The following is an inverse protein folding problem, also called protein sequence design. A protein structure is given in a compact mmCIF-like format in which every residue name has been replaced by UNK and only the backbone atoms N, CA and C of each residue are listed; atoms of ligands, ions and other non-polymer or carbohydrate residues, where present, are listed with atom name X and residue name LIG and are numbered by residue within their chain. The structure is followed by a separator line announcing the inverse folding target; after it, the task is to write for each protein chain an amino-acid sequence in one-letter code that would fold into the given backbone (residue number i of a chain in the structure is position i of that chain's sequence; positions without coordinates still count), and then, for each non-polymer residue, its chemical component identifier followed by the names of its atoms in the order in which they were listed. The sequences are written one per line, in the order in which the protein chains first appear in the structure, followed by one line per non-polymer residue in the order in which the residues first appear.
data_IF_425187657424
#
_entry.id   IF_425187657424
#
_cell.length_a   1.000
_cell.length_b   1.000
_cell.length_c   1.000
_cell.angle_alpha   90.00
_cell.angle_beta   90.00
_cell.angle_gamma   90.00
#
_symmetry.space_group_name_H-M   'P 1'
#
loop_
_entity.id
_entity.type
_entity.pdbx_description
1 polymer ?
#
# COMPACT_ATOMS: atom_id res chain seq x y z
N UNK A 1 40.12 -1.53 12.58
CA UNK A 1 38.27 -1.14 12.68
C UNK A 1 37.22 -0.67 11.72
N UNK A 2 36.84 -1.80 10.69
CA UNK A 2 35.72 -1.04 9.72
C UNK A 2 34.22 -1.05 11.02
N UNK A 3 34.12 0.38 11.19
CA UNK A 3 33.12 0.78 11.73
C UNK A 3 32.35 0.72 10.61
N UNK A 4 30.20 0.90 11.01
CA UNK A 4 29.54 0.63 9.95
C UNK A 4 29.71 2.39 9.70
N UNK A 5 29.06 3.00 8.82
CA UNK A 5 28.38 4.18 8.29
C UNK A 5 27.97 5.02 9.50
N UNK A 6 27.36 4.27 10.82
CA UNK A 6 26.78 4.84 11.60
C UNK A 6 27.97 5.20 12.48
N UNK A 7 28.99 4.72 12.69
CA UNK A 7 30.24 5.45 13.49
C UNK A 7 30.25 6.50 13.73
N UNK A 8 30.84 7.16 12.21
CA UNK A 8 31.19 8.04 12.04
C UNK A 8 30.19 9.30 11.66
N UNK A 9 28.77 8.88 10.71
CA UNK A 9 27.78 9.78 10.52
C UNK A 9 26.76 9.53 11.93
N UNK A 10 26.74 10.35 13.14
CA UNK A 10 26.29 10.04 14.24
C UNK A 10 25.36 11.55 14.57
N UNK A 11 25.87 12.26 13.70
CA UNK A 11 25.62 13.56 13.76
C UNK A 11 26.39 14.48 14.71
N UNK A 12 27.27 14.18 15.32
CA UNK A 12 28.56 14.74 16.05
C UNK A 12 29.48 14.52 15.03
N UNK A 13 30.41 13.97 15.17
CA UNK A 13 31.39 13.36 14.38
C UNK A 13 31.38 13.82 12.40
N UNK A 14 30.55 13.42 12.26
CA UNK A 14 29.95 13.90 10.82
C UNK A 14 28.49 14.09 10.49
N UNK A 15 27.91 14.09 9.53
CA UNK A 15 26.24 14.51 9.38
C UNK A 15 25.64 13.35 9.39
N UNK A 16 24.78 13.19 10.28
CA UNK A 16 24.43 12.36 10.32
C UNK A 16 22.64 11.75 9.92
N UNK A 17 21.29 11.54 10.10
CA UNK A 17 20.31 11.24 9.30
C UNK A 17 19.95 12.84 9.37
N UNK A 18 19.67 13.23 7.99
CA UNK A 18 18.83 14.92 7.99
C UNK A 18 17.46 14.88 8.65
N UNK A 19 16.97 15.85 8.78
CA UNK A 19 15.36 16.18 9.36
C UNK A 19 14.42 15.43 8.13
N UNK A 20 13.57 14.18 8.71
CA UNK A 20 12.91 13.62 7.54
C UNK A 20 13.31 12.67 7.31
N UNK A 21 14.60 12.40 7.81
CA UNK A 21 14.96 10.92 7.18
C UNK A 21 13.98 9.63 7.97
N UNK A 22 13.72 8.65 7.43
CA UNK A 22 12.62 7.54 8.02
C UNK A 22 13.68 7.01 8.99
N UNK A 23 12.50 6.61 10.06
CA UNK A 23 13.24 6.49 11.54
C UNK A 23 13.42 4.71 11.26
N UNK A 24 14.77 4.47 11.59
CA UNK A 24 15.35 2.85 11.25
C UNK A 24 16.59 3.23 11.98
N UNK A 25 16.95 1.76 12.89
CA UNK A 25 17.82 2.05 13.69
C UNK A 25 19.02 0.56 12.69
N UNK A 26 18.93 0.41 11.37
CA UNK A 26 19.58 0.01 10.50
C UNK A 26 20.94 0.53 9.92
N UNK A 27 21.61 -0.46 9.47
CA UNK A 27 23.03 0.56 9.13
C UNK A 27 22.72 1.32 7.96
N UNK A 28 23.42 2.03 6.97
CA UNK A 28 22.99 2.59 6.23
C UNK A 28 23.42 2.28 4.97
N UNK A 29 24.07 1.55 4.69
CA UNK A 29 24.21 0.29 3.63
C UNK A 29 23.09 -0.45 3.34
N UNK A 30 22.27 -0.80 4.24
CA UNK A 30 20.76 -1.43 4.05
C UNK A 30 19.55 -0.55 2.91
N UNK A 31 20.43 0.61 2.61
CA UNK A 31 19.06 1.59 1.95
C UNK A 31 20.12 2.53 1.04
N UNK A 32 21.32 2.89 1.36
CA UNK A 32 22.18 3.86 0.73
C UNK A 32 23.39 3.02 0.04
N UNK A 33 23.81 2.95 -1.24
CA UNK A 33 25.55 3.03 -1.52
C UNK A 33 26.53 3.86 -1.42
N UNK A 34 27.87 3.52 -1.63
CA UNK A 34 28.63 4.77 -1.29
C UNK A 34 28.36 5.31 -2.39
N UNK A 35 28.35 5.01 -3.87
CA UNK A 35 27.97 5.80 -5.16
C UNK A 35 26.47 6.02 -4.77
N UNK A 36 25.71 5.85 -4.73
CA UNK A 36 24.32 6.17 -4.45
C UNK A 36 23.55 6.84 -3.16
N UNK A 37 23.58 8.20 -2.55
CA UNK A 37 23.18 8.64 -1.23
C UNK A 37 21.73 8.73 -1.70
N UNK A 38 21.19 9.30 -2.72
CA UNK A 38 20.01 10.26 -3.06
C UNK A 38 19.73 9.32 -4.34
N UNK A 39 18.67 8.75 -3.27
CA UNK A 39 17.68 7.46 -4.45
C UNK A 39 18.04 6.03 -3.97
N UNK A 40 17.21 5.21 -2.69
CA UNK A 40 16.66 4.07 -2.16
C UNK A 40 16.52 3.06 -2.93
N UNK A 41 18.13 1.99 -2.80
CA UNK A 41 18.09 0.66 -2.66
C UNK A 41 16.91 -0.45 -1.82
N UNK A 42 15.79 -0.41 -1.39
CA UNK A 42 15.15 -1.03 -0.73
C UNK A 42 14.06 -1.49 -1.48
N UNK A 43 14.18 -3.28 -1.27
CA UNK A 43 13.19 -4.22 -1.61
C UNK A 43 12.24 -4.76 -0.62
N UNK A 44 11.19 -4.43 -0.34
CA UNK A 44 10.12 -5.46 0.54
C UNK A 44 9.88 -6.87 0.23
N UNK A 45 10.67 -7.73 0.50
CA UNK A 45 10.36 -8.93 0.47
C UNK A 45 9.78 -9.83 1.02
N UNK A 46 9.14 -9.13 1.69
CA UNK A 46 7.68 -10.10 2.71
C UNK A 46 6.53 -10.48 1.14
N UNK A 47 6.29 -11.56 1.80
CA UNK A 47 4.83 -12.21 0.77
C UNK A 47 3.70 -11.54 1.66
N UNK A 48 3.80 -10.59 2.60
CA UNK A 48 2.54 -9.62 2.78
C UNK A 48 2.72 -8.38 1.60
N UNK A 49 3.75 -8.10 1.16
CA UNK A 49 3.92 -7.45 -0.69
C UNK A 49 3.54 -8.10 -1.82
N UNK A 50 2.69 -8.33 -2.13
CA UNK A 50 2.78 -8.83 -3.81
C UNK A 50 3.65 -8.03 -4.28
N UNK A 51 4.32 -9.04 -4.99
CA UNK A 51 5.07 -8.41 -6.77
C UNK A 51 4.15 -7.47 -7.37
N UNK A 52 4.22 -6.62 -7.13
CA UNK A 52 3.17 -5.53 -8.54
C UNK A 52 2.37 -4.58 -7.76
N UNK A 53 2.75 -3.47 -6.98
CA UNK A 53 2.76 -2.27 -6.69
C UNK A 53 3.18 -1.77 -8.15
N UNK A 54 2.43 -1.26 -8.70
CA UNK A 54 2.36 -0.71 -10.40
C UNK A 54 3.57 0.19 -10.70
N UNK A 55 3.91 1.20 -9.40
CA UNK A 55 4.88 2.18 -9.39
C UNK A 55 6.19 2.68 -8.52
N UNK A 56 6.83 3.37 -8.44
CA UNK A 56 7.73 3.56 -7.33
C UNK A 56 7.40 4.17 -5.88
N UNK A 57 7.22 2.85 -5.19
CA UNK A 57 6.67 3.79 -3.87
C UNK A 57 8.10 3.83 -3.40
N UNK A 58 7.73 5.15 -2.51
CA UNK A 58 8.76 5.43 -1.62
C UNK A 58 8.20 4.94 -0.26
N UNK A 59 8.97 4.73 0.70
CA UNK A 59 9.14 4.57 2.15
C UNK A 59 8.13 5.46 2.86
N UNK A 60 7.68 6.23 2.88
CA UNK A 60 6.58 7.13 3.32
C UNK A 60 4.98 6.71 2.84
N UNK A 61 4.90 6.17 2.04
CA UNK A 61 4.03 5.71 1.01
C UNK A 61 3.07 4.79 2.35
N UNK A 62 3.92 3.86 2.78
CA UNK A 62 3.36 2.75 3.99
C UNK A 62 3.90 3.34 5.49
N UNK A 63 5.05 3.35 5.25
CA UNK A 63 5.53 4.51 7.14
C UNK A 63 5.01 5.72 7.27
N UNK A 64 3.62 5.99 7.33
CA UNK A 64 3.01 7.13 7.44
C UNK A 64 3.54 7.96 8.88
N UNK A 65 4.24 7.22 10.15
CA UNK A 65 4.68 7.50 11.50
C UNK A 65 5.66 7.43 11.40
N UNK A 66 6.48 7.93 12.91
CA UNK A 66 7.89 8.18 12.82
C UNK A 66 8.45 7.07 13.54
N UNK A 67 8.02 5.57 12.86
CA UNK A 67 8.53 4.07 13.60
C UNK A 67 9.04 3.66 12.60
N UNK A 68 9.84 2.95 12.59
CA UNK A 68 10.59 1.45 11.57
C UNK A 68 9.45 0.65 11.32
N UNK A 69 8.54 0.48 12.18
CA UNK A 69 7.27 -0.23 11.69
C UNK A 69 6.33 0.33 10.91
N UNK A 70 5.48 -0.59 9.81
CA UNK A 70 4.42 -0.19 9.09
C UNK A 70 3.33 -0.18 9.97
N UNK A 71 2.38 0.61 10.44
CA UNK A 71 0.92 0.41 10.55
C UNK A 71 0.04 0.24 9.72
N UNK A 72 -1.01 -0.36 9.61
CA UNK A 72 -2.06 -0.46 8.71
C UNK A 72 -2.38 0.87 8.96
N UNK A 73 -3.07 1.49 8.00
CA UNK A 73 -4.02 2.51 8.51
C UNK A 73 -5.28 2.74 8.60
N UNK A 74 -5.97 1.36 8.10
CA UNK A 74 -7.47 0.88 8.84
C UNK A 74 -6.89 -0.38 9.33
N UNK A 75 -6.45 -0.93 10.79
CA UNK A 75 -5.90 -1.63 10.93
C UNK A 75 -7.15 -3.06 11.08
N UNK A 76 -8.62 -2.59 11.57
CA UNK A 76 -9.75 -3.49 11.12
C UNK A 76 -9.67 -4.16 10.23
N UNK A 77 -9.09 -3.80 9.02
CA UNK A 77 -9.45 -4.30 7.67
C UNK A 77 -8.03 -5.08 7.07
N UNK A 78 -6.81 -5.36 8.03
CA UNK A 78 -5.58 -5.97 7.91
C UNK A 78 -6.27 -7.36 8.02
N UNK A 79 -5.38 -8.28 7.03
CA UNK A 79 -3.99 -8.00 6.45
C UNK A 79 -4.68 -7.72 4.51
N UNK A 80 -6.46 -7.26 4.63
CA UNK A 80 -6.72 -6.84 3.15
C UNK A 80 -6.00 -5.93 2.79
N UNK A 81 -6.54 -5.76 0.99
CA UNK A 81 -6.28 -4.67 0.68
C UNK A 81 -6.82 -3.25 1.24
N UNK A 82 -8.65 -3.37 1.52
CA UNK A 82 -8.59 -2.57 2.20
C UNK A 82 -7.95 -1.70 3.65
N UNK A 83 -7.10 -2.77 4.13
CA UNK A 83 -6.00 -2.45 5.73
C UNK A 83 -5.03 -0.84 5.26
N UNK A 84 -5.16 -0.45 3.91
CA UNK A 84 -4.76 0.74 3.35
C UNK A 84 -5.54 1.70 2.43
N UNK A 85 -6.30 0.82 1.42
CA UNK A 85 -7.03 1.41 0.51
C UNK A 85 -8.17 1.88 1.04
N UNK A 86 -8.48 1.50 2.21
CA UNK A 86 -10.27 1.76 2.85
C UNK A 86 -10.68 3.38 2.34
N UNK A 87 -9.57 4.58 2.67
CA UNK A 87 -10.16 5.49 1.90
C UNK A 87 -10.19 5.84 1.02
N UNK A 88 -10.09 5.07 -0.10
CA UNK A 88 -9.47 5.44 -1.77
C UNK A 88 -10.73 4.21 -2.54
N UNK A 89 -11.76 3.65 -1.26
CA UNK A 89 -12.68 3.23 -1.68
C UNK A 89 -14.34 3.96 -2.30
N UNK A 90 -14.32 4.14 -2.93
CA UNK A 90 -15.72 4.74 -3.90
C UNK A 90 -16.80 4.07 -3.78
N UNK A 91 -17.84 4.08 -3.64
CA UNK A 91 -19.21 3.20 -3.63
C UNK A 91 -19.53 2.99 -5.23
N UNK A 92 -19.94 4.41 -5.54
CA UNK A 92 -20.69 4.28 -6.87
C UNK A 92 -20.34 2.90 -7.72
N UNK A 93 -18.65 3.30 -8.17
CA UNK A 93 -18.05 2.10 -9.10
C UNK A 93 -18.49 0.81 -8.69
N UNK A 94 -18.91 0.40 -7.07
CA UNK A 94 -18.68 -1.03 -6.43
C UNK A 94 -20.52 -0.52 -6.67
N UNK A 95 -21.52 -1.46 -7.42
CA UNK A 95 -22.24 -2.05 -7.65
C UNK A 95 -22.75 -3.55 -7.50
N UNK A 96 -23.60 -3.77 -6.68
CA UNK A 96 -23.90 -5.34 -5.91
C UNK A 96 -24.48 -6.00 -7.56
N UNK A 97 -26.14 -5.29 -8.39
CA UNK A 97 -26.83 -5.74 -8.88
C UNK A 97 -27.55 -4.51 -10.16
N UNK A 98 -27.65 -4.83 -11.16
CA UNK A 98 -28.61 -3.87 -12.31
C UNK A 98 -29.60 -3.22 -11.50
N UNK A 99 -30.16 -3.93 -10.62
CA UNK A 99 -31.76 -3.26 -10.26
C UNK A 99 -32.23 -3.81 -8.41
N UNK A 100 -32.39 -3.82 -7.75
CA UNK A 100 -32.54 -2.20 -7.67
C UNK A 100 -31.23 -1.33 -7.63
N UNK A 101 -31.31 -0.38 -8.19
CA UNK A 101 -29.95 1.11 -8.89
C UNK A 101 -29.31 1.16 -7.38
N UNK A 102 -29.94 1.19 -6.33
CA UNK A 102 -29.40 1.11 -5.06
C UNK A 102 -28.49 0.69 -4.07
N UNK A 103 -28.44 -0.57 -4.50
CA UNK A 103 -27.93 -1.37 -4.35
C UNK A 103 -26.12 -1.81 -4.68
N UNK A 104 -25.44 -1.44 -3.32
CA UNK A 104 -23.83 -1.06 -3.67
C UNK A 104 -22.83 -1.83 -2.34
N UNK A 105 -21.62 -2.60 -2.75
CA UNK A 105 -21.31 -2.91 -1.75
C UNK A 105 -20.26 -2.12 -0.82
N UNK A 106 -19.88 -2.06 -0.10
CA UNK A 106 -19.37 -1.18 1.10
C UNK A 106 -18.12 -1.63 1.40
N UNK A 107 -17.65 -0.71 1.65
CA UNK A 107 -15.63 -1.47 2.16
C UNK A 107 -15.14 -2.82 2.94
N UNK A 108 -16.04 -2.58 3.73
CA UNK A 108 -16.17 -4.31 4.83
C UNK A 108 -16.65 -5.15 4.00
N UNK A 109 -17.54 -5.03 2.85
CA UNK A 109 -17.68 -6.15 2.00
C UNK A 109 -16.77 -6.78 1.15
N UNK A 110 -15.82 -5.58 0.81
CA UNK A 110 -14.92 -5.60 -0.48
C UNK A 110 -13.58 -5.26 -0.08
N UNK A 111 -13.37 -6.06 1.63
CA UNK A 111 -11.79 -5.77 2.02
C UNK A 111 -10.79 -6.41 1.15
N UNK A 112 -10.97 -7.43 0.63
CA UNK A 112 -10.22 -8.01 -0.34
C UNK A 112 -10.42 -7.61 -2.00
N UNK A 113 -11.08 -6.58 -2.32
CA UNK A 113 -11.67 -6.42 -3.88
C UNK A 113 -12.16 -7.62 -4.55
N UNK A 114 -12.63 -9.20 -3.94
CA UNK A 114 -12.70 -9.96 -5.09
C UNK A 114 -14.15 -9.86 -5.63
N UNK A 115 -15.26 -9.32 -4.97
CA UNK A 115 -16.90 -9.24 -4.91
C UNK A 115 -16.69 -8.06 -5.88
N UNK A 116 -15.96 -7.03 -6.64
CA UNK A 116 -15.90 -5.64 -7.09
C UNK A 116 -15.70 -6.07 -8.85
N UNK A 117 -15.47 -7.70 -8.71
CA UNK A 117 -15.48 -7.99 -10.53
C UNK A 117 -16.51 -8.42 -10.55
N UNK A 118 -17.56 -8.05 -10.31
CA UNK A 118 -18.97 -9.31 -10.88
C UNK A 118 -20.00 -7.88 -10.53
N UNK A 119 -21.03 -7.63 -11.38
CA UNK A 119 -22.07 -6.50 -11.52
C UNK A 119 -23.26 -8.13 -11.83
N UNK A 120 -24.23 -8.34 -10.88
CA UNK A 120 -25.24 -9.47 -11.11
C UNK A 120 -26.26 -8.46 -11.92
N UNK A 121 -27.50 -9.74 -12.08
CA UNK A 121 -28.70 -8.96 -13.28
C UNK A 121 -29.34 -8.05 -11.69
N UNK A 122 -30.16 -9.06 -10.67
CA UNK A 122 -30.75 -8.87 -9.56
C UNK A 122 -29.89 -9.14 -8.07
N UNK A 123 -31.29 -9.12 -7.28
CA UNK A 123 -30.29 -9.53 -6.13
C UNK A 123 -30.31 -11.13 -5.76
N UNK A 124 -30.79 -12.01 -6.58
CA UNK A 124 -30.46 -13.65 -6.38
C UNK A 124 -28.85 -13.80 -6.64
N UNK A 125 -28.32 -12.92 -7.09
CA UNK A 125 -26.71 -13.09 -7.75
C UNK A 125 -26.58 -14.24 -8.25
N UNK A 126 -27.18 -14.87 -8.85
CA UNK A 126 -27.11 -16.33 -9.99
C UNK A 126 -26.87 -15.92 -11.33
N UNK A 127 -26.88 -14.98 -11.75
CA UNK A 127 -26.61 -14.01 -13.52
C UNK A 127 -25.60 -13.02 -12.90
N UNK A 128 -24.31 -13.07 -13.43
CA UNK A 128 -23.49 -12.31 -13.68
C UNK A 128 -23.87 -11.37 -15.19
N UNK A 129 -24.13 -10.04 -14.94
CA UNK A 129 -24.55 -9.19 -15.63
C UNK A 129 -23.21 -8.97 -16.57
N UNK A 130 -22.51 -8.40 -15.67
CA UNK A 130 -20.96 -7.36 -16.40
C UNK A 130 -19.81 -8.58 -15.06
N UNK A 131 -18.69 -8.55 -16.32
CA UNK A 131 -17.46 -9.23 -15.45
C UNK A 131 -16.61 -8.41 -15.40
N UNK A 132 -15.46 -7.95 -15.17
CA UNK A 132 -14.05 -7.01 -14.73
C UNK A 132 -13.34 -8.33 -14.69
N UNK A 133 -12.27 -8.00 -16.00
CA UNK A 133 -10.81 -8.90 -15.81
C UNK A 133 -9.49 -7.85 -15.20
N UNK A 134 -9.82 -7.18 -15.25
CA UNK A 134 -8.61 -6.24 -14.92
C UNK A 134 -8.40 -6.04 -13.92
N UNK A 135 -7.32 -5.87 -13.38
CA UNK A 135 -7.33 -5.20 -11.68
C UNK A 135 -7.25 -3.70 -11.42
N UNK A 136 -8.39 -3.04 -11.01
CA UNK A 136 -8.57 -1.99 -10.67
C UNK A 136 -7.28 -1.24 -9.66
N UNK A 137 -7.03 -0.21 -10.29
CA UNK A 137 -6.10 0.32 -9.47
C UNK A 137 -6.40 1.06 -8.12
N UNK A 138 -6.48 0.89 -6.56
CA UNK A 138 -6.78 1.88 -6.19
C UNK A 138 -6.63 3.56 -6.08
N UNK A 139 -5.22 3.67 -6.42
CA UNK A 139 -4.79 5.08 -6.82
C UNK A 139 -5.06 5.69 -8.05
N UNK A 140 -5.72 5.29 -9.16
CA UNK A 140 -6.59 6.40 -10.06
C UNK A 140 -7.88 6.32 -10.16
N UNK A 141 -8.30 7.83 -10.69
CA UNK A 141 -9.18 7.88 -10.74
C UNK A 141 -10.17 7.90 -11.61
N UNK A 142 -9.92 7.29 -12.21
CA UNK A 142 -11.11 6.40 -13.74
C UNK A 142 -11.20 5.08 -13.85
N UNK A 143 -12.42 4.85 -14.22
CA UNK A 143 -12.39 3.47 -15.08
C UNK A 143 -12.57 4.09 -16.54
#
# INVERSE_FOLDING_TARGET
MTGGCSTCHNGSSATGKPNGHFQTNRQCDECHTTTRWSGVRYSHSSGNFPTGHSSSIGCRDCHIGNSETSAWRNPAYAPDCAGCHAQDFKQGPHKKYEQPQTAYYRVDELRDCTGSCHVYTDASMTQIKKSRTGEHRASKKDW
#
